data_IF_229210768978
#
_entry.id   IF_229210768978
#
_cell.length_a   1.000
_cell.length_b   1.000
_cell.length_c   1.000
_cell.angle_alpha   90.00
_cell.angle_beta   90.00
_cell.angle_gamma   90.00
#
_symmetry.space_group_name_H-M   'P 1'
#
loop_
_entity.id
_entity.type
_entity.pdbx_description
1 polymer ?
#
# COMPACT_ATOMS: atom_id res chain seq x y z
N UNK A 1 24.21 10.75 -32.73
CA UNK A 1 24.20 9.81 -31.20
C UNK A 1 23.62 10.67 -29.73
N UNK A 2 22.61 11.22 -30.52
CA UNK A 2 22.16 12.34 -29.09
C UNK A 2 21.16 11.32 -27.68
N UNK A 3 20.39 10.64 -28.38
CA UNK A 3 19.15 9.17 -28.25
C UNK A 3 19.32 8.66 -26.60
N UNK A 4 21.05 8.47 -26.55
CA UNK A 4 21.37 7.44 -25.50
C UNK A 4 21.78 8.34 -24.21
N UNK A 5 22.06 9.73 -24.37
CA UNK A 5 22.23 10.68 -23.21
C UNK A 5 20.88 10.59 -22.36
N UNK A 6 19.93 10.76 -23.11
CA UNK A 6 18.21 11.58 -22.30
C UNK A 6 17.87 10.61 -21.96
N UNK A 7 17.87 8.90 -22.48
CA UNK A 7 17.39 8.27 -21.66
C UNK A 7 18.33 7.69 -20.70
N UNK A 8 19.35 7.96 -20.42
CA UNK A 8 20.53 7.75 -19.40
C UNK A 8 19.87 8.70 -17.97
N UNK A 9 20.34 10.05 -18.55
CA UNK A 9 19.55 11.31 -17.82
C UNK A 9 18.06 10.92 -16.85
N UNK A 10 16.96 10.68 -17.68
CA UNK A 10 15.65 10.40 -17.52
C UNK A 10 15.81 9.16 -16.18
N UNK A 11 16.53 8.38 -16.41
CA UNK A 11 16.86 6.99 -15.51
C UNK A 11 17.31 7.75 -14.11
N UNK A 12 18.28 8.68 -14.41
CA UNK A 12 19.25 9.36 -12.69
C UNK A 12 18.26 9.87 -12.15
N UNK A 13 17.23 10.85 -13.19
CA UNK A 13 16.28 12.02 -12.26
C UNK A 13 15.39 11.34 -11.63
N UNK A 14 14.54 10.16 -12.20
CA UNK A 14 14.08 9.27 -11.67
C UNK A 14 14.63 8.64 -10.29
N UNK A 15 15.89 8.25 -10.52
CA UNK A 15 16.25 7.60 -9.08
C UNK A 15 16.70 8.51 -8.51
N UNK A 16 16.90 9.49 -8.52
CA UNK A 16 16.96 10.41 -7.28
C UNK A 16 16.12 10.94 -6.72
N UNK A 17 14.76 11.22 -7.65
CA UNK A 17 13.10 11.59 -6.99
C UNK A 17 13.36 10.59 -5.93
N UNK A 18 12.60 9.08 -6.42
CA UNK A 18 12.56 8.09 -5.96
C UNK A 18 13.74 7.79 -4.60
N UNK A 19 14.84 8.05 -4.51
CA UNK A 19 15.76 8.62 -3.49
C UNK A 19 15.45 9.32 -2.35
N UNK A 20 14.89 10.63 -2.64
CA UNK A 20 14.63 11.68 -1.92
C UNK A 20 13.53 11.19 -1.35
N UNK A 21 12.40 10.56 -1.66
CA UNK A 21 11.07 9.76 -1.46
C UNK A 21 10.84 9.56 -0.21
N UNK A 22 12.20 7.97 -0.34
CA UNK A 22 12.02 7.51 0.99
C UNK A 22 13.24 7.70 1.85
N UNK A 23 13.80 8.84 1.74
CA UNK A 23 15.21 9.72 2.53
C UNK A 23 14.40 10.82 3.42
N UNK A 24 12.83 11.26 2.87
CA UNK A 24 12.45 12.78 3.67
C UNK A 24 11.00 12.54 3.55
N UNK A 25 10.90 11.00 4.57
CA UNK A 25 9.16 11.17 4.29
C UNK A 25 9.31 11.91 5.63
N UNK A 26 7.88 13.13 5.68
CA UNK A 26 7.89 13.99 6.55
C UNK A 26 6.96 13.38 7.98
N UNK A 27 7.09 13.73 9.14
CA UNK A 27 6.57 13.11 10.54
C UNK A 27 5.05 13.17 10.45
N UNK A 28 4.44 11.88 10.93
CA UNK A 28 2.93 11.71 10.87
C UNK A 28 2.03 13.22 11.63
N UNK A 29 1.51 13.72 11.23
CA UNK A 29 0.32 14.46 11.84
C UNK A 29 -0.89 13.43 12.68
N UNK A 30 -0.07 13.03 13.67
CA UNK A 30 -1.56 11.40 14.30
C UNK A 30 -2.42 12.58 15.17
N UNK A 31 -4.16 12.01 14.29
CA UNK A 31 -5.17 12.03 14.75
C UNK A 31 -6.06 10.93 14.82
N UNK A 32 -7.26 11.24 15.82
CA UNK A 32 -8.28 10.33 16.05
C UNK A 32 -8.84 10.36 14.71
N UNK A 33 -9.28 8.98 14.04
CA UNK A 33 -9.82 8.84 12.69
C UNK A 33 -10.86 7.53 13.17
N UNK A 34 -12.04 7.54 12.28
CA UNK A 34 -12.77 6.74 12.18
C UNK A 34 -12.56 5.74 10.70
N UNK A 35 -11.61 4.68 11.18
CA UNK A 35 -10.93 3.57 10.52
C UNK A 35 -11.91 3.39 8.93
N UNK A 36 -13.73 3.02 9.38
CA UNK A 36 -14.30 2.89 8.53
C UNK A 36 -14.73 4.01 7.41
N UNK A 37 -14.39 4.96 8.08
CA UNK A 37 -15.15 6.39 7.29
C UNK A 37 -13.40 7.42 6.43
N UNK A 38 -12.08 6.62 6.73
CA UNK A 38 -11.08 6.59 5.88
C UNK A 38 -11.08 5.66 4.49
N UNK A 39 -11.50 4.54 4.74
CA UNK A 39 -11.53 3.40 3.92
C UNK A 39 -12.59 3.68 3.02
N UNK A 40 -13.63 4.62 3.13
CA UNK A 40 -14.67 4.68 2.29
C UNK A 40 -14.11 6.10 1.90
N UNK A 41 -13.65 6.44 2.30
CA UNK A 41 -13.13 8.20 1.47
C UNK A 41 -12.18 7.92 0.16
N UNK A 42 -11.11 6.70 0.82
CA UNK A 42 -10.44 5.60 -0.30
C UNK A 42 -10.98 5.25 -1.28
N UNK A 43 -12.13 4.44 -1.14
CA UNK A 43 -12.71 3.73 -2.05
C UNK A 43 -13.80 4.81 -3.02
N UNK A 44 -14.02 5.59 -2.54
CA UNK A 44 -14.95 7.34 -3.38
C UNK A 44 -13.73 7.93 -4.14
N UNK A 45 -12.18 8.08 -3.65
CA UNK A 45 -11.50 8.36 -4.64
C UNK A 45 -10.73 7.37 -5.95
N UNK A 46 -10.59 6.00 -5.28
CA UNK A 46 -9.78 5.00 -6.32
C UNK A 46 -11.16 4.50 -7.16
N UNK A 47 -12.46 4.23 -6.97
CA UNK A 47 -13.53 3.89 -7.89
C UNK A 47 -13.36 4.40 -9.16
N UNK A 48 -13.49 3.24 -10.24
CA UNK A 48 -13.50 3.40 -11.52
C UNK A 48 -14.61 2.93 -12.48
N UNK A 49 -14.73 2.75 -13.11
CA UNK A 49 -16.06 2.29 -14.28
C UNK A 49 -15.90 0.96 -14.31
N UNK A 50 -14.56 0.49 -13.96
CA UNK A 50 -14.52 -1.16 -13.69
C UNK A 50 -15.29 -1.99 -12.00
N UNK A 51 -15.97 -0.74 -11.55
CA UNK A 51 -16.18 -1.34 -9.82
C UNK A 51 -15.64 -2.24 -9.14
N UNK A 52 -14.74 -1.92 -9.45
CA UNK A 52 -13.35 -3.44 -9.05
C UNK A 52 -13.31 -3.23 -7.38
N UNK A 53 -13.79 -2.12 -6.75
CA UNK A 53 -13.33 -1.82 -5.36
C UNK A 53 -14.64 -2.15 -4.58
N UNK A 54 -14.30 -3.15 -3.42
CA UNK A 54 -15.59 -3.43 -2.34
C UNK A 54 -14.68 -2.96 -1.03
N UNK A 55 -16.17 -2.70 -0.21
CA UNK A 55 -15.97 -2.31 1.40
C UNK A 55 -16.71 -3.87 2.15
N UNK A 56 -15.33 -3.93 2.99
CA UNK A 56 -15.86 -5.23 4.39
C UNK A 56 -15.39 -4.89 5.46
N UNK A 57 -16.44 -4.13 6.14
CA UNK A 57 -16.77 -3.25 7.44
C UNK A 57 -17.45 -4.09 8.42
N UNK A 58 -17.09 -4.06 9.66
CA UNK A 58 -18.24 -4.64 10.98
C UNK A 58 -19.00 -3.65 11.24
N UNK A 59 -20.07 -3.61 11.92
CA UNK A 59 -20.81 -2.51 12.04
C UNK A 59 -20.63 -2.09 13.83
N UNK A 60 -19.01 -1.87 14.47
CA UNK A 60 -18.98 -0.72 15.16
C UNK A 60 -17.78 -0.38 14.91
N UNK A 61 -17.74 0.96 15.50
CA UNK A 61 -16.61 2.39 15.37
C UNK A 61 -15.27 1.34 15.31
N UNK A 62 -14.63 2.07 14.51
CA UNK A 62 -13.17 1.40 14.74
C UNK A 62 -11.83 2.98 14.64
N UNK A 63 -11.69 2.96 15.79
CA UNK A 63 -10.74 4.31 16.36
C UNK A 63 -9.53 3.76 15.88
N UNK A 64 -9.03 4.87 15.07
CA UNK A 64 -7.25 4.84 14.36
C UNK A 64 -7.06 6.41 15.07
N UNK A 65 -5.47 5.83 15.50
CA UNK A 65 -4.72 7.17 15.62
C UNK A 65 -3.83 6.98 14.55
N UNK A 66 -3.99 7.77 13.33
CA UNK A 66 -2.48 8.37 12.13
C UNK A 66 -2.72 9.23 11.43
N UNK A 67 -1.84 9.39 10.78
CA UNK A 67 -1.81 10.46 9.70
C UNK A 67 -2.87 10.12 8.79
N UNK A 68 -4.03 10.25 8.12
CA UNK A 68 -4.87 10.46 7.24
C UNK A 68 -4.31 10.55 6.03
N UNK A 69 -3.54 11.36 5.44
CA UNK A 69 -2.57 11.32 4.10
C UNK A 69 -1.87 10.27 4.30
N UNK A 70 -0.87 9.71 4.82
CA UNK A 70 0.03 8.81 4.84
C UNK A 70 -0.69 7.62 5.18
N UNK A 71 -1.71 7.57 5.49
CA UNK A 71 -2.50 6.23 5.60
C UNK A 71 -3.25 5.66 3.85
N UNK A 72 -4.06 7.10 3.60
CA UNK A 72 -4.33 7.13 2.51
C UNK A 72 -3.34 7.00 1.53
N UNK A 73 -2.14 7.29 1.29
CA UNK A 73 -0.95 7.23 0.56
C UNK A 73 -0.52 5.77 0.29
N UNK A 74 -0.56 4.41 1.44
CA UNK A 74 -0.47 3.26 1.81
C UNK A 74 -1.20 2.68 1.04
N UNK A 75 -2.69 2.81 1.60
CA UNK A 75 -4.03 2.40 0.77
C UNK A 75 -4.40 2.47 -0.82
N UNK A 76 -3.86 3.70 -1.24
CA UNK A 76 -3.87 3.84 -2.97
C UNK A 76 -2.75 3.20 -3.53
N UNK A 77 -1.61 3.29 -2.89
CA UNK A 77 -0.36 2.17 -3.49
C UNK A 77 -0.62 0.98 -3.32
N UNK A 78 -0.93 -0.01 -2.04
CA UNK A 78 -2.11 -1.32 -2.36
C UNK A 78 -2.88 -1.53 -3.77
N UNK A 79 -3.69 -0.49 -3.57
CA UNK A 79 -4.94 -0.26 -4.54
C UNK A 79 -4.34 -0.69 -6.35
N UNK A 80 -3.21 0.18 -6.35
CA UNK A 80 -2.34 0.36 -7.46
C UNK A 80 -1.46 -0.57 -7.87
N UNK A 81 -1.19 -1.43 -7.02
CA UNK A 81 -0.18 -2.90 -7.37
C UNK A 81 -1.08 -3.96 -7.49
N UNK A 82 -2.62 -3.90 -6.70
CA UNK A 82 -3.25 -4.68 -6.98
C UNK A 82 -3.81 -4.75 -8.42
N UNK A 83 -4.34 -3.48 -9.20
CA UNK A 83 -4.75 -3.51 -10.53
C UNK A 83 -3.44 -3.81 -11.31
N UNK A 84 -2.61 -3.80 -11.14
CA UNK A 84 -1.02 -3.48 -11.94
C UNK A 84 -1.24 -5.34 -12.43
N UNK A 85 -1.42 -5.75 -11.04
CA UNK A 85 -1.37 -7.35 -11.21
C UNK A 85 -2.66 -7.62 -11.54
N UNK A 86 -3.51 -7.23 -12.09
CA UNK A 86 -4.68 -7.56 -13.01
C UNK A 86 -5.68 -8.26 -12.24
N UNK A 87 -5.93 -7.84 -10.93
CA UNK A 87 -7.07 -7.40 -9.89
C UNK A 87 -7.96 -7.19 -10.65
N UNK A 88 -8.91 -8.03 -10.28
CA UNK A 88 -10.79 -7.47 -11.21
C UNK A 88 -11.83 -7.21 -9.91
N UNK A 89 -10.95 -7.81 -8.73
CA UNK A 89 -11.61 -7.87 -7.23
C UNK A 89 -10.28 -7.21 -6.37
N UNK A 90 -11.04 -6.24 -5.73
CA UNK A 90 -10.10 -5.87 -4.53
C UNK A 90 -10.95 -5.05 -3.31
N UNK A 91 -10.73 -6.04 -2.28
CA UNK A 91 -11.57 -5.68 -1.27
C UNK A 91 -10.72 -4.70 -0.20
N UNK A 92 -11.09 -4.08 0.62
CA UNK A 92 -11.09 -3.48 1.47
C UNK A 92 -11.37 -3.60 2.81
N UNK A 93 -11.21 -3.92 3.80
CA UNK A 93 -11.38 -4.51 4.98
C UNK A 93 -10.92 -3.44 6.49
N UNK A 94 -11.48 -3.73 7.17
CA UNK A 94 -10.91 -3.08 8.90
C UNK A 94 -11.57 -4.24 9.77
N UNK A 95 -11.22 -4.15 10.97
CA UNK A 95 -11.17 -5.27 12.16
C UNK A 95 -10.10 -4.89 13.63
N UNK A 96 -10.21 -5.81 14.23
CA UNK A 96 -9.48 -6.11 15.32
C UNK A 96 -9.21 -7.42 15.57
N UNK A 97 -7.78 -7.51 15.65
CA UNK A 97 -7.17 -8.92 15.60
C UNK A 97 -7.44 -10.14 16.87
N UNK A 98 -7.26 -11.05 17.16
CA UNK A 98 -7.44 -11.82 18.05
C UNK A 98 -6.26 -11.06 19.11
N UNK A 99 -4.88 -10.55 19.40
CA UNK A 99 -4.00 -10.11 19.67
C UNK A 99 -4.53 -8.68 19.71
N UNK A 100 -5.73 -8.28 20.03
CA UNK A 100 -5.79 -6.72 19.90
C UNK A 100 -5.24 -5.62 19.16
N UNK A 101 -5.20 -6.07 17.85
CA UNK A 101 -4.32 -4.86 17.33
C UNK A 101 -5.82 -4.57 16.45
N UNK A 102 -5.84 -3.12 15.83
CA UNK A 102 -6.48 -2.85 14.69
C UNK A 102 -5.75 -3.23 13.55
N UNK A 103 -6.94 -3.50 12.50
CA UNK A 103 -6.14 -3.73 11.20
C UNK A 103 -7.20 -3.47 9.77
N UNK A 104 -6.47 -2.57 8.80
CA UNK A 104 -6.97 -2.76 7.44
C UNK A 104 -6.17 -3.35 6.63
N UNK A 105 -7.44 -3.69 5.64
CA UNK A 105 -6.52 -4.85 4.72
C UNK A 105 -6.95 -4.98 3.35
N UNK A 106 -6.25 -4.78 2.54
CA UNK A 106 -6.45 -5.17 0.76
C UNK A 106 -6.38 -5.99 0.60
N UNK A 107 -7.13 -6.68 0.35
CA UNK A 107 -7.06 -8.30 -0.59
C UNK A 107 -8.00 -8.31 -2.10
N UNK A 108 -6.57 -9.07 -3.07
CA UNK A 108 -7.24 -8.67 -4.25
C UNK A 108 -6.93 -10.45 -4.71
N UNK A 109 -7.34 -10.04 -5.92
CA UNK A 109 -7.50 -11.73 -6.62
C UNK A 109 -6.81 -11.65 -7.99
N UNK A 110 -5.24 -10.88 -8.21
CA UNK A 110 -4.64 -10.59 -9.52
C UNK A 110 -3.91 -11.50 -9.22
N UNK A 111 -2.55 -11.70 -10.13
CA UNK A 111 -1.72 -12.75 -10.00
C UNK A 111 -1.30 -13.39 -8.94
N UNK A 112 -1.00 -12.66 -8.18
CA UNK A 112 -0.43 -13.18 -6.56
C UNK A 112 1.49 -12.86 -6.89
N UNK A 113 1.93 -13.25 -5.85
CA UNK A 113 3.93 -12.97 -5.61
C UNK A 113 3.66 -14.77 -5.37
N UNK A 114 4.99 -14.67 -6.39
CA UNK A 114 6.33 -15.97 -5.98
C UNK A 114 6.68 -15.98 -4.61
N UNK A 115 6.76 -16.55 -3.61
CA UNK A 115 7.70 -16.67 -2.66
C UNK A 115 8.89 -16.06 -2.26
N UNK A 116 9.47 -16.47 -3.17
CA UNK A 116 10.50 -15.98 -3.27
C UNK A 116 11.01 -14.55 -4.00
N UNK A 117 9.79 -13.88 -4.21
CA UNK A 117 9.69 -12.54 -4.67
C UNK A 117 8.88 -11.93 -3.45
N UNK A 118 8.48 -12.16 -2.44
CA UNK A 118 7.33 -12.41 -1.47
C UNK A 118 8.70 -11.52 -0.22
N UNK A 119 9.74 -12.29 0.11
CA UNK A 119 10.40 -12.13 0.88
C UNK A 119 11.47 -10.25 0.40
N UNK A 120 11.08 -10.36 -0.60
CA UNK A 120 12.13 -8.89 -1.36
C UNK A 120 11.21 -7.81 -1.79
N UNK A 121 10.18 -7.76 -1.52
CA UNK A 121 9.00 -7.07 -2.02
C UNK A 121 9.31 -5.29 -1.49
N UNK A 122 9.95 -5.59 0.29
CA UNK A 122 9.98 -4.37 0.68
C UNK A 122 11.36 -3.69 0.80
N UNK A 123 12.07 -4.44 -0.05
CA UNK A 123 13.59 -3.97 -0.07
C UNK A 123 13.43 -2.64 -1.46
N UNK A 124 13.92 -1.61 -0.85
CA UNK A 124 14.12 -0.38 -1.87
C UNK A 124 14.70 -0.52 -3.31
N UNK A 125 13.85 -0.40 -4.29
CA UNK A 125 14.32 -0.47 -5.80
C UNK A 125 14.33 -1.58 -6.19
N UNK A 126 13.80 -2.54 -5.28
CA UNK A 126 13.27 -4.45 -6.23
C UNK A 126 11.64 -3.89 -6.41
N UNK A 127 11.92 -4.04 -8.01
CA UNK A 127 10.55 -4.37 -8.36
C UNK A 127 10.64 -5.45 -9.57
N UNK A 128 9.57 -6.24 -10.15
CA UNK A 128 9.16 -7.13 -11.17
C UNK A 128 8.74 -6.48 -12.54
N UNK A 129 8.47 -5.11 -12.17
CA UNK A 129 8.02 -4.25 -13.40
C UNK A 129 8.79 -3.54 -14.07
N UNK A 130 8.72 -3.48 -15.71
CA UNK A 130 9.73 -2.76 -16.15
C UNK A 130 9.53 -1.43 -15.86
N UNK A 131 8.60 -0.81 -15.15
CA UNK A 131 8.10 0.85 -15.37
C UNK A 131 7.97 0.77 -13.69
N UNK A 132 8.47 -0.22 -12.56
CA UNK A 132 8.45 0.53 -11.38
C UNK A 132 9.39 0.77 -10.85
N UNK A 133 9.21 1.76 -9.95
CA UNK A 133 10.36 2.61 -8.87
C UNK A 133 10.75 1.32 -8.38
N UNK A 134 10.24 0.60 -7.46
CA UNK A 134 10.55 -0.27 -6.25
C UNK A 134 10.61 0.16 -5.13
N UNK A 135 9.77 1.04 -5.15
CA UNK A 135 9.79 2.17 -3.80
C UNK A 135 8.61 2.46 -2.93
N UNK A 136 7.40 1.90 -3.47
CA UNK A 136 6.08 1.85 -3.11
C UNK A 136 5.59 1.02 -1.62
N UNK A 137 6.10 0.03 -1.88
CA UNK A 137 5.77 -0.42 -0.79
C UNK A 137 7.40 -0.44 0.31
N UNK A 138 8.40 -0.05 -0.01
CA UNK A 138 9.19 0.51 1.15
C UNK A 138 8.36 1.62 1.81
N UNK A 139 8.12 2.66 1.10
CA UNK A 139 7.25 3.82 1.90
C UNK A 139 6.30 3.47 2.53
N UNK A 140 5.53 2.35 2.14
CA UNK A 140 4.43 1.95 2.68
C UNK A 140 5.26 1.76 3.99
N UNK A 141 5.86 0.53 4.20
CA UNK A 141 6.26 -0.09 5.20
C UNK A 141 7.07 1.16 6.54
N UNK A 142 8.02 2.15 5.91
CA UNK A 142 8.50 3.13 6.21
C UNK A 142 7.06 4.29 6.69
N UNK A 143 6.38 4.24 6.49
CA UNK A 143 4.71 5.14 7.00
C UNK A 143 4.35 3.92 7.98
N UNK A 144 4.30 3.27 7.75
CA UNK A 144 3.28 1.85 8.61
C UNK A 144 4.53 2.35 9.79
N UNK A 145 5.76 1.89 10.34
CA UNK A 145 6.71 1.79 11.57
C UNK A 145 6.23 3.29 12.23
N UNK A 146 6.43 4.94 11.18
CA UNK A 146 5.95 6.24 11.60
C UNK A 146 5.18 5.76 12.79
N UNK A 147 4.22 5.31 12.37
CA UNK A 147 2.69 4.80 12.73
C UNK A 147 2.94 3.97 14.08
N UNK A 148 4.01 3.52 14.24
CA UNK A 148 4.01 2.30 15.68
C UNK A 148 3.64 0.72 14.95
N UNK A 149 2.92 0.91 13.90
CA UNK A 149 2.52 -0.33 13.14
C UNK A 149 3.27 -1.08 12.64
N UNK A 150 2.83 -2.42 11.87
CA UNK A 150 3.07 -3.07 10.54
C UNK A 150 2.42 -3.35 9.51
N UNK A 151 3.38 -3.50 7.68
CA UNK A 151 2.52 -3.95 7.05
C UNK A 151 3.54 -5.55 6.68
N UNK A 152 2.54 -6.67 6.61
CA UNK A 152 2.37 -7.80 5.85
C UNK A 152 1.69 -8.21 4.65
N UNK A 153 2.46 -9.47 4.17
CA UNK A 153 1.74 -9.69 2.76
C UNK A 153 1.63 -11.54 3.08
N UNK A 154 0.31 -11.58 2.91
CA UNK A 154 -0.16 -13.19 2.71
C UNK A 154 -0.06 -13.32 1.07
N UNK A 155 0.16 -14.27 -0.16
CA UNK A 155 0.03 -14.55 -0.63
C UNK A 155 0.58 -15.79 -1.48
N UNK A 156 -0.36 -16.06 -2.43
CA UNK A 156 -0.50 -16.97 -3.45
C UNK A 156 -0.24 -17.46 -4.57
N UNK A 157 1.07 -17.80 -5.60
CA UNK A 157 0.79 -17.25 -7.44
C UNK A 157 -0.75 -17.92 -7.67
N UNK A 158 -1.00 -17.07 -8.54
CA UNK A 158 -2.31 -17.24 -9.34
C UNK A 158 -3.65 -17.10 -8.66
N UNK A 159 -3.56 -16.90 -7.28
CA UNK A 159 -4.64 -16.74 -6.31
C UNK A 159 -5.05 -15.32 -5.73
N UNK A 160 -3.88 -14.04 -6.16
CA UNK A 160 -4.10 -13.28 -5.57
C UNK A 160 -3.09 -12.69 -4.19
N UNK A 161 -3.46 -11.36 -3.26
CA UNK A 161 -2.50 -10.96 -2.48
C UNK A 161 -3.50 -10.43 -1.73
N UNK A 162 -3.23 -10.44 -0.25
CA UNK A 162 -3.49 -10.05 0.85
C UNK A 162 -2.51 -9.12 2.02
N UNK A 163 -2.35 -7.81 1.78
CA UNK A 163 -1.70 -6.80 2.66
C UNK A 163 -2.55 -6.45 3.89
N UNK A 164 -1.94 -6.67 5.25
CA UNK A 164 -2.32 -6.67 5.86
C UNK A 164 -1.47 -5.22 6.92
N UNK A 165 -2.05 -4.06 7.06
CA UNK A 165 -1.36 -2.80 8.12
C UNK A 165 -1.81 -3.03 9.53
N UNK A 166 -1.55 -3.33 10.25
CA UNK A 166 -1.57 -3.44 11.97
C UNK A 166 -1.33 -2.54 12.75
N UNK A 167 -2.09 -2.08 13.32
CA UNK A 167 -2.11 -0.47 14.11
C UNK A 167 -2.35 -0.81 15.70
N UNK A 168 -1.30 -0.19 16.80
CA UNK A 168 -1.76 -0.28 17.75
C UNK A 168 -2.99 0.13 18.44
N UNK A 169 -3.60 -0.60 19.46
CA UNK A 169 -4.91 -0.12 20.02
C UNK A 169 -4.77 1.14 20.51
N UNK A 170 -6.10 1.95 20.85
CA UNK A 170 -5.76 3.40 21.35
C UNK A 170 -6.97 2.63 21.95
#
# INVERSE_FOLDING_TARGET
FPVTIGRRGNGLVRFMNSYREVSHLPHPLLKLYNAGELLKGVVQLMQNDTNDLHLSLPNIPLRLIADKEQIEQVLINLIRNARENEATQITLSAGITPGNHLFLRVTDNGTGIDPEVQERIFIPFFTTKPTGSGIGLTISRQIMHQHHGSITVQSKAREGSTFTLLFPIV
#
